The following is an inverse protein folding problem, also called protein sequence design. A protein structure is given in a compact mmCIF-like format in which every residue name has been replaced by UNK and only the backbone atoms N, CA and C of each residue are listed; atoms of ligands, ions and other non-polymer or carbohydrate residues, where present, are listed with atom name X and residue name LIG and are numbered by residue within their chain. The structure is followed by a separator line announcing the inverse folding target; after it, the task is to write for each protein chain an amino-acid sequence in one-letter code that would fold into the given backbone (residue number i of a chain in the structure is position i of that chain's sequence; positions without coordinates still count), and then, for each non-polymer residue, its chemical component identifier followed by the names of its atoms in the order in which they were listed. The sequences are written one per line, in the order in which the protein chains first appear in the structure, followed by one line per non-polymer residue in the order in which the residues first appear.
data_IF_850198611198
#
_entry.id   IF_850198611198
#
_cell.length_a   1.000
_cell.length_b   1.000
_cell.length_c   1.000
_cell.angle_alpha   90.00
_cell.angle_beta   90.00
_cell.angle_gamma   90.00
#
_symmetry.space_group_name_H-M   'P 1'
#
loop_
_entity.id
_entity.type
_entity.pdbx_description
1 polymer ?
#
# COMPACT_ATOMS: atom_id res chain seq x y z
N UNK A 1 27.61 -16.16 -16.89
CA UNK A 1 26.13 -16.61 -17.29
C UNK A 1 25.44 -15.42 -17.73
N UNK A 2 24.36 -16.16 -18.38
CA UNK A 2 23.76 -15.38 -18.94
C UNK A 2 22.89 -13.87 -18.32
N UNK A 3 22.93 -12.51 -18.70
CA UNK A 3 22.11 -11.67 -17.99
C UNK A 3 20.73 -11.49 -18.67
N UNK A 4 19.70 -11.60 -17.69
CA UNK A 4 18.23 -11.38 -18.30
C UNK A 4 18.20 -9.92 -17.87
N UNK A 5 17.41 -9.47 -18.90
CA UNK A 5 17.02 -7.80 -18.62
C UNK A 5 15.00 -8.01 -19.31
N UNK A 6 14.38 -7.42 -18.29
CA UNK A 6 12.91 -7.07 -18.05
C UNK A 6 12.34 -6.10 -18.52
N UNK A 7 11.64 -5.49 -19.51
CA UNK A 7 10.74 -4.35 -19.69
C UNK A 7 9.47 -4.08 -18.32
N UNK A 8 9.42 -3.09 -18.29
CA UNK A 8 7.90 -3.32 -17.88
C UNK A 8 6.54 -3.82 -17.99
N UNK A 9 6.57 -4.29 -19.38
CA UNK A 9 5.62 -5.01 -19.68
C UNK A 9 5.33 -6.21 -19.54
N UNK A 10 6.67 -7.26 -19.90
CA UNK A 10 7.35 -8.75 -19.64
C UNK A 10 7.13 -8.75 -18.14
N UNK A 11 7.81 -7.51 -17.06
CA UNK A 11 7.33 -7.88 -15.98
C UNK A 11 5.82 -8.10 -15.21
N UNK A 12 5.31 -7.26 -15.74
CA UNK A 12 3.67 -7.27 -15.61
C UNK A 12 3.46 -8.53 -16.38
N UNK A 13 3.42 -8.87 -17.27
CA UNK A 13 2.86 -9.95 -18.38
C UNK A 13 2.88 -10.86 -17.27
N UNK A 14 4.18 -11.45 -17.23
CA UNK A 14 4.67 -12.72 -16.33
C UNK A 14 4.12 -12.30 -14.95
N UNK A 15 4.03 -11.30 -14.51
CA UNK A 15 3.06 -11.42 -13.02
C UNK A 15 1.80 -11.82 -12.70
N UNK A 16 1.06 -11.45 -14.23
CA UNK A 16 -0.31 -11.79 -14.05
C UNK A 16 -0.67 -13.66 -14.63
N UNK A 17 0.38 -13.55 -14.76
CA UNK A 17 0.39 -15.32 -15.05
C UNK A 17 0.80 -16.21 -13.53
N UNK A 18 0.94 -15.32 -12.86
CA UNK A 18 1.32 -16.05 -11.40
C UNK A 18 0.13 -16.70 -10.70
N UNK A 19 -0.17 -17.60 -9.89
CA UNK A 19 -1.14 -18.50 -9.38
C UNK A 19 -0.77 -18.23 -7.93
N UNK A 20 -2.05 -18.47 -7.19
CA UNK A 20 -2.59 -18.31 -5.84
C UNK A 20 -0.84 -18.74 -5.04
N UNK A 21 -0.61 -20.23 -5.68
CA UNK A 21 0.32 -20.85 -4.99
C UNK A 21 1.97 -20.08 -5.23
N UNK A 22 2.31 -19.49 -6.61
CA UNK A 22 3.38 -19.07 -6.66
C UNK A 22 3.37 -17.83 -6.01
N UNK A 23 2.58 -16.92 -5.69
CA UNK A 23 2.34 -15.74 -4.86
C UNK A 23 2.99 -16.47 -3.47
N UNK A 24 2.19 -17.35 -2.82
CA UNK A 24 2.86 -17.91 -1.56
C UNK A 24 4.13 -18.61 -1.99
N UNK A 25 4.86 -18.39 -2.14
CA UNK A 25 6.25 -19.23 -2.79
C UNK A 25 7.10 -17.90 -2.33
N UNK A 26 6.56 -17.09 -3.27
CA UNK A 26 7.26 -15.64 -3.21
C UNK A 26 7.13 -14.93 -1.75
N UNK A 27 6.10 -14.91 -1.36
CA UNK A 27 5.67 -14.40 0.64
C UNK A 27 6.14 -15.39 1.04
N UNK A 28 6.87 -16.35 0.74
CA UNK A 28 7.69 -17.25 1.58
C UNK A 28 9.07 -16.88 1.41
N UNK A 29 9.82 -16.71 0.57
CA UNK A 29 11.15 -16.18 0.39
C UNK A 29 11.29 -15.04 0.83
N UNK A 30 10.39 -13.98 0.11
CA UNK A 30 10.11 -12.72 1.20
C UNK A 30 10.27 -12.71 2.66
N UNK A 31 9.49 -13.30 3.38
CA UNK A 31 9.13 -13.22 4.85
C UNK A 31 10.42 -13.99 5.78
N UNK A 32 11.21 -14.47 4.91
CA UNK A 32 12.09 -15.54 5.32
C UNK A 32 13.28 -14.01 5.17
N UNK A 33 13.58 -14.18 4.28
CA UNK A 33 14.34 -12.61 4.00
C UNK A 33 14.39 -11.41 5.09
N UNK A 34 12.85 -10.99 5.44
CA UNK A 34 12.72 -10.04 6.27
C UNK A 34 12.64 -10.45 7.65
N UNK A 35 12.64 -12.06 7.94
CA UNK A 35 12.61 -12.34 9.26
C UNK A 35 13.78 -12.37 9.68
N UNK A 36 15.23 -12.80 8.54
CA UNK A 36 16.27 -12.94 8.76
C UNK A 36 17.28 -11.38 9.04
N UNK A 37 16.30 -10.11 8.23
CA UNK A 37 16.85 -8.91 8.66
C UNK A 37 16.38 -8.43 10.22
N UNK A 38 15.13 -8.84 9.84
CA UNK A 38 14.22 -8.34 11.66
C UNK A 38 15.06 -9.02 13.44
N UNK A 39 15.33 -10.36 13.03
CA UNK A 39 15.98 -11.15 13.71
C UNK A 39 17.74 -11.07 14.66
N UNK A 40 18.31 -9.52 13.65
CA UNK A 40 19.32 -9.23 14.16
C UNK A 40 20.77 -10.50 14.32
N UNK A 41 20.28 -11.42 14.23
CA UNK A 41 21.41 -12.52 13.69
C UNK A 41 22.72 -12.13 12.76
N UNK A 42 23.80 -11.96 12.97
CA UNK A 42 24.44 -11.44 12.05
C UNK A 42 25.16 -12.00 11.27
N UNK A 43 25.23 -14.06 11.97
CA UNK A 43 25.57 -15.22 10.25
C UNK A 43 24.20 -14.81 9.45
N UNK A 44 22.85 -14.41 9.34
CA UNK A 44 21.98 -14.29 8.89
C UNK A 44 22.28 -13.94 7.48
N UNK A 45 21.61 -14.83 6.46
CA UNK A 45 22.07 -14.08 4.87
C UNK A 45 21.34 -12.55 4.67
N UNK A 46 20.18 -12.17 5.18
CA UNK A 46 19.67 -10.65 5.00
C UNK A 46 20.09 -9.69 6.31
N UNK A 47 20.95 -10.43 7.17
CA UNK A 47 21.18 -9.19 8.14
C UNK A 47 21.27 -7.95 8.13
N UNK A 48 20.53 -7.21 8.76
CA UNK A 48 20.46 -5.98 9.00
C UNK A 48 21.72 -5.06 8.77
N UNK A 49 22.58 -5.64 9.46
CA UNK A 49 24.28 -5.44 9.43
C UNK A 49 24.60 -5.00 7.90
N UNK A 50 23.98 -5.74 6.85
CA UNK A 50 24.82 -5.72 5.62
C UNK A 50 23.82 -5.31 5.03
N UNK A 51 22.88 -4.21 5.33
CA UNK A 51 21.73 -3.72 4.46
C UNK A 51 22.95 -2.18 4.59
N UNK A 52 22.32 -1.90 3.58
CA UNK A 52 23.39 -0.55 3.52
C UNK A 52 22.40 0.44 3.37
N UNK A 53 21.98 2.26 3.89
CA UNK A 53 21.44 2.89 3.70
C UNK A 53 21.59 3.59 1.96
N UNK A 54 20.19 4.22 1.68
CA UNK A 54 20.00 4.54 0.53
C UNK A 54 20.37 5.76 0.83
N UNK A 55 21.01 6.00 -0.92
CA UNK A 55 21.77 7.33 -1.12
C UNK A 55 20.93 8.41 -1.82
N UNK A 56 20.75 9.20 -1.86
CA UNK A 56 20.06 10.33 -2.39
C UNK A 56 20.58 11.53 -3.22
N UNK A 57 20.44 11.85 -4.16
CA UNK A 57 21.56 12.71 -5.73
C UNK A 57 19.98 13.75 -6.18
N UNK A 58 20.24 15.00 -5.12
CA UNK A 58 19.05 16.25 -5.89
C UNK A 58 19.77 17.11 -6.81
N UNK A 59 19.79 16.95 -8.58
CA UNK A 59 20.03 17.67 -9.24
C UNK A 59 18.91 17.45 -10.16
N UNK A 60 19.47 19.41 -10.39
CA UNK A 60 18.22 20.13 -11.27
C UNK A 60 16.80 19.35 -11.65
N UNK A 61 16.39 19.78 -10.15
CA UNK A 61 14.85 19.05 -9.88
C UNK A 61 14.62 17.97 -9.96
N UNK A 62 15.72 16.79 -10.18
CA UNK A 62 15.29 15.75 -10.29
C UNK A 62 16.21 14.92 -9.23
N UNK A 63 15.39 13.70 -8.41
CA UNK A 63 15.68 13.48 -7.05
C UNK A 63 15.94 11.74 -7.48
N UNK A 64 17.30 11.40 -7.60
CA UNK A 64 17.66 10.02 -7.42
C UNK A 64 18.28 9.53 -6.65
N UNK A 65 16.95 8.62 -6.36
CA UNK A 65 17.51 7.68 -4.78
C UNK A 65 18.07 5.67 -5.56
N UNK A 66 19.20 5.58 -4.56
CA UNK A 66 19.88 4.38 -4.75
C UNK A 66 19.69 3.97 -3.16
N UNK A 67 18.73 2.64 -4.00
CA UNK A 67 18.74 1.62 -2.79
C UNK A 67 19.50 0.21 -2.94
N UNK A 68 20.56 0.04 -2.65
CA UNK A 68 21.89 -1.14 -2.28
C UNK A 68 21.03 -1.88 -1.18
N UNK A 69 21.23 -3.28 -1.47
CA UNK A 69 21.07 -4.44 -0.82
C UNK A 69 21.76 -5.30 -0.72
N UNK A 70 21.14 -6.16 -0.17
CA UNK A 70 22.62 -7.57 -0.18
C UNK A 70 21.46 -8.50 0.82
N UNK A 71 21.52 -9.98 -0.30
CA UNK A 71 21.17 -11.63 0.78
C UNK A 71 22.15 -12.18 0.70
N UNK A 72 22.43 -13.16 1.20
CA UNK A 72 23.35 -14.47 1.40
C UNK A 72 23.92 -14.76 -0.08
N UNK A 73 23.61 -14.39 -1.20
CA UNK A 73 23.87 -14.82 -2.21
C UNK A 73 23.64 -14.00 -3.37
N UNK A 74 22.89 -13.04 -3.22
CA UNK A 74 22.93 -11.58 -4.47
C UNK A 74 23.42 -10.27 -3.75
N UNK A 75 23.73 -9.19 -4.09
CA UNK A 75 24.15 -7.75 -4.27
C UNK A 75 23.38 -7.21 -4.92
N UNK A 76 22.85 -6.16 -4.96
CA UNK A 76 21.82 -5.88 -6.06
C UNK A 76 21.37 -4.00 -5.73
N UNK A 77 21.41 -2.99 -6.46
CA UNK A 77 20.35 -1.62 -6.38
C UNK A 77 19.52 -1.74 -7.15
N UNK A 78 18.72 -1.01 -6.66
CA UNK A 78 17.52 -0.12 -7.00
C UNK A 78 17.52 1.42 -7.13
N UNK A 79 17.57 1.33 -8.88
CA UNK A 79 18.62 3.35 -8.67
C UNK A 79 16.39 3.91 -9.27
N UNK A 80 15.90 4.87 -8.78
CA UNK A 80 14.72 5.21 -8.80
C UNK A 80 14.97 6.82 -9.33
N UNK A 81 14.66 7.28 -10.26
CA UNK A 81 14.25 9.13 -10.47
C UNK A 81 12.50 9.72 -10.17
N UNK A 82 12.79 10.55 -9.78
CA UNK A 82 11.41 11.70 -9.58
C UNK A 82 11.88 12.98 -9.84
N UNK A 83 10.93 13.45 -10.95
CA UNK A 83 11.57 14.74 -11.14
C UNK A 83 10.22 15.58 -10.59
N UNK A 84 10.61 16.93 -9.75
CA UNK A 84 9.91 17.68 -9.19
C UNK A 84 9.52 18.88 -10.17
N UNK A 85 8.43 19.20 -10.47
CA UNK A 85 8.79 20.56 -11.29
C UNK A 85 8.89 21.84 -10.42
N UNK A 86 10.12 22.52 -11.01
CA UNK A 86 9.93 23.88 -10.39
C UNK A 86 8.68 24.78 -10.12
N UNK A 87 8.14 24.96 -9.40
CA UNK A 87 6.94 26.21 -9.17
C UNK A 87 7.72 27.52 -9.39
N UNK A 88 7.89 27.92 -10.94
CA UNK A 88 7.54 29.31 -11.48
C UNK A 88 7.37 29.82 -10.22
N UNK A 89 7.52 30.85 -8.85
CA UNK A 89 7.17 31.85 -8.79
C UNK A 89 6.88 32.94 -9.77
N UNK A 90 5.60 32.93 -9.77
CA UNK A 90 5.12 34.20 -10.36
C UNK A 90 4.96 35.33 -9.65
N UNK A 91 6.70 36.05 -9.91
CA UNK A 91 6.56 37.29 -9.00
C UNK A 91 5.04 38.28 -9.44
N UNK A 92 4.93 38.41 -8.69
CA UNK A 92 3.30 39.49 -9.14
C UNK A 92 4.31 40.67 -9.14
N UNK A 93 4.36 41.26 -10.73
CA UNK A 93 4.01 42.13 -10.67
C UNK A 93 2.89 43.04 -10.54
N UNK A 94 2.79 44.10 -9.85
CA UNK A 94 1.82 45.05 -9.68
C UNK A 94 2.24 45.75 -10.36
N UNK A 95 0.80 45.49 -11.27
CA UNK A 95 0.22 46.87 -11.73
C UNK A 95 -1.54 46.76 -11.67
N UNK A 96 -1.58 48.06 -11.27
CA UNK A 96 -2.95 48.59 -11.54
C UNK A 96 -3.58 49.02 -12.49
N UNK A 97 -4.92 48.30 -12.74
CA UNK A 97 -5.75 49.29 -13.71
C UNK A 97 -7.32 48.55 -13.77
N UNK A 98 -7.88 48.90 -13.41
CA UNK A 98 -9.52 49.28 -13.67
C UNK A 98 -10.50 48.60 -14.42
N UNK A 99 -11.66 48.22 -13.42
CA UNK A 99 -12.67 48.22 -14.40
C UNK A 99 -13.14 47.83 -15.82
N UNK A 100 -14.02 47.28 -16.03
CA UNK A 100 -14.57 46.56 -17.31
C UNK A 100 -15.61 45.34 -17.40
N UNK A 101 -16.73 45.27 -17.52
CA UNK A 101 -17.93 44.30 -17.49
C UNK A 101 -17.77 43.79 -19.36
N UNK A 102 -17.97 42.71 -19.24
CA UNK A 102 -18.60 42.53 -20.67
C UNK A 102 -19.21 41.09 -20.61
N UNK A 103 -20.22 40.74 -21.00
CA UNK A 103 -20.79 39.27 -21.18
C UNK A 103 -20.25 38.81 -22.46
N UNK A 104 -20.74 37.07 -21.93
CA UNK A 104 -19.92 36.20 -23.42
C UNK A 104 -20.42 34.57 -23.23
N UNK A 105 -21.57 34.67 -23.87
CA UNK A 105 -22.04 33.17 -23.53
C UNK A 105 -21.58 32.43 -24.79
N UNK A 106 -21.29 30.85 -24.88
CA UNK A 106 -21.64 30.08 -26.02
C UNK A 106 -21.43 28.88 -25.62
N UNK A 107 -22.20 28.28 -26.09
CA UNK A 107 -23.05 26.82 -25.47
C UNK A 107 -21.69 25.67 -26.56
N UNK A 108 -21.45 24.98 -25.93
CA UNK A 108 -21.06 23.36 -26.74
C UNK A 108 -21.79 21.96 -25.83
N UNK A 109 -21.91 21.69 -26.90
CA UNK A 109 -22.80 20.14 -26.47
C UNK A 109 -22.62 18.80 -26.10
N UNK A 110 -23.62 18.53 -25.57
CA UNK A 110 -22.91 16.98 -24.72
C UNK A 110 -23.03 15.59 -26.11
N UNK A 111 -22.38 15.01 -25.70
CA UNK A 111 -22.66 13.29 -26.75
C UNK A 111 -22.49 12.65 -25.40
N UNK A 112 -23.80 12.25 -24.49
CA UNK A 112 -24.17 10.66 -23.52
C UNK A 112 -25.15 10.52 -24.17
N UNK A 113 -24.60 9.26 -25.35
CA UNK A 113 -25.19 8.02 -25.34
C UNK A 113 -24.91 6.88 -25.23
N UNK A 114 -24.31 6.29 -24.61
CA UNK A 114 -23.96 4.35 -24.05
C UNK A 114 -23.66 4.59 -22.79
N UNK A 115 -24.15 4.69 -21.93
CA UNK A 115 -24.54 4.43 -20.25
C UNK A 115 -25.92 3.16 -19.96
N UNK A 116 -26.21 3.03 -20.40
CA UNK A 116 -27.42 2.46 -19.97
C UNK A 116 -27.87 0.92 -19.80
N UNK A 117 -26.30 0.66 -19.45
CA UNK A 117 -26.40 -0.94 -19.18
C UNK A 117 -25.33 -1.44 -17.48
N UNK A 118 -25.17 -0.28 -16.90
CA UNK A 118 -24.26 -0.89 -15.73
C UNK A 118 -25.11 -0.53 -14.99
N UNK A 119 -25.59 -1.32 -14.19
CA UNK A 119 -26.47 -1.80 -12.64
C UNK A 119 -25.69 -1.25 -11.42
N UNK A 120 -25.46 0.39 -11.78
CA UNK A 120 -25.02 0.91 -10.63
C UNK A 120 -26.08 0.72 -9.39
N UNK A 121 -25.76 0.21 -8.54
CA UNK A 121 -26.50 0.57 -7.14
C UNK A 121 -26.04 1.60 -6.34
N UNK A 122 -27.16 2.58 -6.01
CA UNK A 122 -26.68 4.20 -5.34
C UNK A 122 -26.98 3.07 -4.07
N UNK A 123 -25.86 3.28 -3.07
CA UNK A 123 -26.08 3.01 -1.69
C UNK A 123 -27.87 3.95 -1.24
N UNK A 124 -28.80 2.66 -1.12
CA UNK A 124 -29.88 2.69 0.08
C UNK A 124 -29.38 3.38 1.07
N UNK A 125 -30.37 4.53 1.44
CA UNK A 125 -30.10 5.22 2.84
C UNK A 125 -31.38 4.36 3.50
N UNK A 126 -31.22 4.17 4.80
CA UNK A 126 -31.99 4.14 5.67
C UNK A 126 -31.42 5.08 7.45
N UNK A 127 -32.51 5.88 7.01
CA UNK A 127 -32.02 6.80 8.50
C UNK A 127 -32.68 6.52 9.26
N UNK A 128 -31.29 6.01 10.47
CA UNK A 128 -31.57 6.18 11.64
C UNK A 128 -31.18 7.51 12.68
N UNK A 129 -32.47 8.20 13.29
CA UNK A 129 -32.02 9.01 14.36
C UNK A 129 -31.37 8.61 15.83
N UNK A 130 -29.57 9.45 15.82
CA UNK A 130 -29.70 8.96 16.93
C UNK A 130 -27.74 9.61 16.79
N UNK A 131 -27.65 10.32 18.61
CA UNK A 131 -26.18 10.32 18.86
C UNK A 131 -25.35 11.81 18.12
N UNK A 132 -25.27 12.80 18.67
CA UNK A 132 -24.19 13.80 18.20
C UNK A 132 -22.82 13.16 18.43
N UNK A 133 -22.34 13.00 17.70
CA UNK A 133 -20.25 12.23 17.45
C UNK A 133 -20.07 13.87 17.06
N UNK A 134 -19.17 14.39 17.45
CA UNK A 134 -18.94 16.15 17.27
C UNK A 134 -18.21 16.49 15.53
N UNK A 135 -18.46 15.06 14.93
CA UNK A 135 -17.94 15.73 13.20
C UNK A 135 -18.88 15.00 12.63
N UNK A 136 -20.11 15.68 11.80
CA UNK A 136 -20.84 14.85 11.08
C UNK A 136 -19.69 14.74 9.76
N UNK A 137 -19.47 14.18 9.12
CA UNK A 137 -19.01 13.96 7.99
C UNK A 137 -18.89 14.83 7.16
N UNK A 138 -20.40 15.68 6.94
CA UNK A 138 -20.76 16.76 6.04
C UNK A 138 -20.25 18.18 6.00
N UNK A 139 -18.95 18.10 7.15
CA UNK A 139 -17.94 19.44 6.79
C UNK A 139 -16.35 18.85 6.33
N UNK A 140 -16.29 17.86 6.62
CA UNK A 140 -14.92 16.90 5.76
C UNK A 140 -14.47 17.40 4.33
N UNK A 141 -13.64 18.45 4.01
CA UNK A 141 -13.09 18.50 2.75
C UNK A 141 -11.67 17.54 2.78
N UNK A 142 -11.85 16.87 1.16
CA UNK A 142 -10.78 16.17 0.68
C UNK A 142 -9.17 16.79 0.80
N UNK A 143 -8.45 16.34 1.44
CA UNK A 143 -6.48 17.19 1.01
C UNK A 143 -6.25 17.65 0.02
N UNK A 144 -5.95 18.65 -0.56
CA UNK A 144 -5.49 19.69 -1.42
C UNK A 144 -4.30 18.61 -2.35
N UNK A 145 -4.53 18.53 -3.25
CA UNK A 145 -3.48 17.62 -4.10
C UNK A 145 -2.56 18.22 -4.49
N UNK A 146 -1.41 17.83 -4.45
CA UNK A 146 -0.12 17.40 -5.99
C UNK A 146 -0.67 17.22 -6.73
N UNK A 147 -1.54 17.74 -7.39
CA UNK A 147 -1.72 17.49 -8.94
C UNK A 147 -1.18 17.84 -9.51
N UNK A 148 -0.15 16.90 -9.75
CA UNK A 148 1.35 16.83 -10.91
C UNK A 148 0.50 16.18 -12.32
N UNK A 149 0.32 16.87 -13.13
CA UNK A 149 -0.44 16.02 -14.57
C UNK A 149 0.82 15.33 -15.00
N UNK A 150 2.10 14.84 -13.97
CA UNK A 150 3.13 13.99 -14.29
C UNK A 150 3.01 12.81 -13.21
N UNK A 151 3.05 11.37 -13.60
CA UNK A 151 2.93 10.41 -12.81
C UNK A 151 4.43 10.42 -11.90
N UNK A 152 3.44 10.10 -10.46
CA UNK A 152 4.40 9.83 -9.29
C UNK A 152 4.99 8.92 -9.29
N UNK A 153 5.01 8.10 -10.36
CA UNK A 153 5.52 6.59 -10.56
C UNK A 153 7.24 6.71 -10.43
N UNK A 154 7.66 6.20 -9.83
CA UNK A 154 9.28 6.69 -10.00
C UNK A 154 9.98 5.73 -10.94
N UNK A 155 10.23 6.04 -11.66
CA UNK A 155 11.16 5.90 -13.26
C UNK A 155 12.72 5.29 -12.87
N UNK A 156 12.97 3.67 -13.19
CA UNK A 156 13.89 3.17 -12.60
C UNK A 156 13.98 1.91 -12.88
N UNK A 157 15.31 1.12 -12.58
CA UNK A 157 15.72 -0.19 -12.71
C UNK A 157 16.17 -0.87 -11.51
N UNK A 158 16.36 -2.43 -11.35
CA UNK A 158 16.73 -3.07 -10.08
C UNK A 158 17.83 -4.19 -10.96
N UNK A 159 19.03 -3.84 -10.64
CA UNK A 159 19.87 -4.56 -11.19
C UNK A 159 20.66 -5.72 -10.23
N UNK A 160 20.75 -6.59 -10.37
CA UNK A 160 21.18 -7.90 -9.36
C UNK A 160 22.47 -8.74 -9.61
N UNK A 161 23.30 -8.92 -8.82
CA UNK A 161 24.55 -9.43 -9.51
C UNK A 161 24.15 -10.63 -8.62
N UNK A 162 25.14 -12.06 -8.43
CA UNK A 162 26.09 -12.83 -7.87
C UNK A 162 25.94 -12.31 -6.87
N UNK A 163 26.88 -13.65 -5.46
CA UNK A 163 28.29 -13.27 -5.02
C UNK A 163 29.62 -13.26 -5.51
N UNK A 164 29.54 -13.40 -6.41
CA UNK A 164 30.87 -13.39 -7.07
C UNK A 164 30.91 -11.90 -8.09
N UNK A 165 29.59 -11.24 -7.76
CA UNK A 165 29.07 -9.85 -9.12
C UNK A 165 28.96 -10.14 -10.56
N UNK A 166 28.42 -11.42 -10.86
CA UNK A 166 28.05 -11.44 -12.37
C UNK A 166 26.90 -11.04 -12.30
N UNK A 167 26.45 -9.95 -13.33
CA UNK A 167 25.06 -9.81 -13.41
C UNK A 167 24.07 -10.57 -13.90
N UNK A 168 23.17 -10.70 -12.86
CA UNK A 168 21.90 -11.55 -12.90
C UNK A 168 20.88 -11.59 -13.67
N UNK A 169 20.47 -9.83 -13.67
CA UNK A 169 19.41 -9.47 -14.36
C UNK A 169 19.46 -7.86 -13.89
N UNK A 170 18.56 -7.37 -14.98
CA UNK A 170 17.99 -5.74 -14.91
C UNK A 170 17.08 -6.32 -15.37
N UNK A 171 15.86 -5.42 -14.13
CA UNK A 171 14.34 -5.52 -14.21
C UNK A 171 13.74 -3.76 -13.88
N UNK A 172 12.71 -3.76 -15.23
CA UNK A 172 12.24 -2.22 -14.68
C UNK A 172 11.67 -1.96 -13.36
N UNK A 173 12.34 -0.91 -12.48
CA UNK A 173 11.97 -1.40 -10.92
C UNK A 173 10.03 -0.63 -11.03
N UNK A 174 9.05 -0.22 -11.89
CA UNK A 174 8.02 0.48 -12.07
C UNK A 174 6.70 -0.71 -11.43
N UNK A 175 6.57 -1.59 -12.14
CA UNK A 175 5.90 -2.69 -11.84
C UNK A 175 6.57 -3.19 -10.60
N UNK A 176 7.61 -3.62 -10.79
CA UNK A 176 8.33 -4.59 -9.65
C UNK A 176 8.45 -4.25 -8.26
N UNK A 177 8.37 -2.77 -7.91
CA UNK A 177 8.08 -1.87 -6.89
C UNK A 177 6.96 -2.10 -6.82
N UNK A 178 5.85 -1.67 -7.39
CA UNK A 178 4.38 -1.97 -6.60
C UNK A 178 3.79 -3.82 -6.33
N UNK A 179 4.35 -4.33 -7.31
CA UNK A 179 4.08 -5.41 -6.99
C UNK A 179 4.83 -6.10 -5.73
N UNK A 180 6.20 -5.88 -5.55
CA UNK A 180 6.82 -6.15 -4.05
C UNK A 180 6.17 -5.84 -3.02
N UNK A 181 5.75 -4.16 -2.98
CA UNK A 181 5.36 -3.98 -1.92
C UNK A 181 3.87 -4.24 -1.49
N UNK A 182 2.78 -4.70 -2.43
CA UNK A 182 1.60 -5.19 -2.53
C UNK A 182 2.20 -6.50 -1.60
N UNK A 183 2.72 -7.43 -1.87
CA UNK A 183 3.53 -8.59 -1.47
C UNK A 183 3.70 -8.65 0.29
N UNK A 184 4.35 -8.28 0.59
CA UNK A 184 4.77 -7.67 1.65
C UNK A 184 3.44 -7.27 3.00
N UNK A 185 2.66 -6.39 2.47
CA UNK A 185 1.47 -5.89 2.83
C UNK A 185 0.41 -7.11 2.89
N UNK A 186 0.14 -8.17 1.97
CA UNK A 186 -0.79 -8.89 1.96
C UNK A 186 -0.71 -10.31 3.03
N UNK A 187 1.20 -9.96 2.86
CA UNK A 187 0.85 -11.28 4.27
C UNK A 187 0.49 -11.06 5.39
N UNK A 188 -0.11 -9.65 5.93
CA UNK A 188 -0.84 -9.79 7.15
C UNK A 188 -2.21 -9.65 6.72
N UNK A 189 -2.85 -9.77 5.66
CA UNK A 189 -3.95 -10.49 5.23
C UNK A 189 -4.49 -10.58 5.35
N UNK A 190 -3.40 -12.15 5.03
CA UNK A 190 -3.40 -13.71 5.49
C UNK A 190 -3.55 -13.87 6.79
N UNK A 191 -3.09 -13.03 7.62
CA UNK A 191 -3.28 -13.75 8.80
C UNK A 191 -4.65 -13.15 9.51
N UNK A 192 -5.73 -12.50 8.58
CA UNK A 192 -7.22 -11.80 9.23
C UNK A 192 -7.93 -12.65 9.26
N UNK A 193 -8.73 -12.81 10.44
CA UNK A 193 -9.92 -13.79 10.51
C UNK A 193 -11.06 -13.21 9.22
N UNK A 194 -11.18 -12.36 8.90
CA UNK A 194 -12.07 -11.68 8.65
C UNK A 194 -11.50 -10.63 7.50
N UNK A 195 -11.67 -10.66 6.14
CA UNK A 195 -12.17 -10.17 4.99
C UNK A 195 -12.87 -10.20 3.89
N UNK A 196 -13.91 -9.56 4.45
CA UNK A 196 -14.91 -9.50 3.53
C UNK A 196 -15.17 -7.96 2.67
N UNK A 197 -14.49 -6.87 3.49
CA UNK A 197 -15.06 -5.50 2.94
C UNK A 197 -13.40 -5.05 2.82
N UNK A 198 -12.95 -4.52 1.57
CA UNK A 198 -11.61 -4.15 1.03
C UNK A 198 -11.91 -2.92 0.64
N UNK A 199 -11.46 -2.14 1.18
CA UNK A 199 -11.24 -0.49 0.99
C UNK A 199 -9.33 0.17 0.64
N UNK A 200 -10.10 1.07 -0.47
CA UNK A 200 -8.40 1.05 -1.29
C UNK A 200 -8.53 2.68 -1.60
N UNK A 201 -7.71 3.61 -0.86
CA UNK A 201 -7.19 4.87 -1.30
C UNK A 201 -6.30 4.73 -2.53
N UNK A 202 -6.38 5.65 -3.59
CA UNK A 202 -5.93 5.78 -5.10
C UNK A 202 -6.50 4.94 -5.95
N UNK A 203 -5.89 4.68 -6.95
CA UNK A 203 -6.21 3.81 -8.25
C UNK A 203 -5.19 4.12 -9.45
N UNK A 204 -4.07 3.91 -8.65
CA UNK A 204 -2.55 3.61 -9.76
C UNK A 204 -1.96 2.30 -9.95
N UNK A 205 -0.93 1.82 -9.59
CA UNK A 205 -0.42 0.02 -9.66
C UNK A 205 -0.59 -0.27 -8.20
N UNK A 206 0.01 0.59 -7.50
CA UNK A 206 0.17 0.29 -5.79
C UNK A 206 -1.49 -0.58 -4.93
N UNK A 207 -2.45 0.82 -5.89
CA UNK A 207 -3.74 -0.23 -5.56
C UNK A 207 -4.27 -1.55 -6.45
N UNK A 208 -4.10 -1.57 -7.64
CA UNK A 208 -3.96 -2.45 -8.46
C UNK A 208 -3.25 -3.92 -7.84
N UNK A 209 -2.04 -3.67 -7.64
CA UNK A 209 -1.48 -4.93 -7.10
C UNK A 209 -1.83 -5.53 -5.54
N UNK A 210 -2.26 -4.25 -4.79
CA UNK A 210 -3.20 -4.57 -3.34
C UNK A 210 -4.34 -5.28 -3.65
N UNK A 211 -5.06 -4.48 -4.53
CA UNK A 211 -6.48 -5.47 -4.55
C UNK A 211 -5.90 -6.80 -5.39
N UNK A 212 -5.31 -6.89 -6.49
CA UNK A 212 -5.39 -8.50 -7.08
C UNK A 212 -4.48 -9.22 -6.23
N UNK A 213 -3.98 -8.75 -5.98
CA UNK A 213 -3.15 -10.33 -4.49
C UNK A 213 -4.26 -10.47 -3.30
N UNK A 214 -4.45 -9.47 -2.63
CA UNK A 214 -6.24 -9.25 -1.62
C UNK A 214 -7.38 -10.64 -2.49
N UNK A 215 -7.23 -10.32 -3.70
CA UNK A 215 -8.33 -11.29 -4.38
C UNK A 215 -7.86 -12.97 -4.59
N UNK A 216 -6.32 -12.17 -4.92
CA UNK A 216 -5.83 -14.11 -5.45
C UNK A 216 -5.30 -14.86 -4.08
N UNK A 217 -5.36 -14.27 -2.98
CA UNK A 217 -4.96 -14.78 -1.32
C UNK A 217 -6.74 -14.90 -0.94
N UNK A 218 -7.29 -14.50 -0.66
CA UNK A 218 -8.46 -14.21 0.44
C UNK A 218 -9.72 -13.67 -1.16
N UNK A 219 -9.89 -14.51 -2.20
CA UNK A 219 -10.98 -13.61 -3.00
C UNK A 219 -12.21 -14.97 -2.75
N UNK A 220 -12.47 -16.20 -2.13
CA UNK A 220 -13.28 -16.50 -1.62
C UNK A 220 -14.28 -15.85 -0.19
N UNK A 221 -13.29 -14.94 0.53
CA UNK A 221 -14.21 -14.26 1.67
C UNK A 221 -14.86 -12.72 0.92
N UNK A 222 -13.89 -12.16 -0.14
CA UNK A 222 -14.20 -10.52 -0.07
C UNK A 222 -15.57 -10.54 -1.07
N UNK A 223 -16.26 -9.88 -0.73
CA UNK A 223 -17.74 -9.61 -1.00
C UNK A 223 -17.74 -7.72 -1.72
N UNK A 224 -17.05 -7.39 -0.95
CA UNK A 224 -16.68 -5.97 -1.55
C UNK A 224 -15.61 -5.56 -1.56
N UNK A 225 -15.31 -4.44 -2.84
CA UNK A 225 -14.13 -3.98 -2.99
C UNK A 225 -14.42 -2.70 -3.26
N UNK A 226 -14.24 -1.59 -2.16
CA UNK A 226 -14.27 -0.03 -2.69
C UNK A 226 -13.12 0.53 -2.73
N UNK A 227 -13.31 1.31 -3.98
CA UNK A 227 -12.13 2.13 -4.68
C UNK A 227 -12.03 3.87 -4.19
N UNK A 228 -11.52 4.34 -3.62
CA UNK A 228 -11.47 5.62 -3.28
C UNK A 228 -10.28 6.61 -3.81
N UNK A 229 -11.10 7.51 -4.43
CA UNK A 229 -9.73 7.89 -5.36
C UNK A 229 -10.17 9.49 -5.72
N UNK A 230 -9.33 10.57 -5.57
CA UNK A 230 -10.16 12.00 -6.75
C UNK A 230 -10.41 11.70 -7.82
N UNK A 231 -9.86 11.47 -8.63
CA UNK A 231 -10.74 11.09 -10.06
C UNK A 231 -11.55 9.84 -9.75
N UNK A 232 -12.82 9.90 -10.44
CA UNK A 232 -13.38 9.22 -10.63
C UNK A 232 -13.06 8.30 -11.98
N UNK A 233 -12.88 8.65 -13.03
CA UNK A 233 -12.58 8.16 -13.97
C UNK A 233 -11.35 7.00 -13.87
N UNK A 234 -10.14 6.98 -13.19
CA UNK A 234 -9.24 6.78 -12.99
C UNK A 234 -10.00 5.77 -12.02
N UNK A 235 -10.88 5.79 -11.22
CA UNK A 235 -11.66 4.73 -10.30
C UNK A 235 -11.99 3.69 -11.30
N UNK A 236 -12.73 4.16 -12.26
CA UNK A 236 -13.56 2.97 -13.39
C UNK A 236 -12.69 2.54 -14.08
N UNK A 237 -11.35 3.27 -14.48
CA UNK A 237 -10.33 2.49 -15.15
C UNK A 237 -9.83 1.03 -14.14
N UNK A 238 -9.59 1.88 -12.75
CA UNK A 238 -8.99 0.73 -12.23
C UNK A 238 -9.78 -0.81 -12.19
N UNK A 239 -10.95 -0.27 -11.94
CA UNK A 239 -12.48 -1.12 -11.47
C UNK A 239 -12.80 -2.42 -12.58
N UNK A 240 -12.55 -1.70 -14.10
CA UNK A 240 -12.94 -2.13 -15.12
C UNK A 240 -11.34 -3.77 -15.11
N UNK A 241 -10.08 -2.93 -14.88
CA UNK A 241 -9.47 -4.13 -14.61
C UNK A 241 -9.33 -5.94 -13.85
N UNK A 242 -10.93 -5.71 -13.25
CA UNK A 242 -11.31 -6.52 -12.37
C UNK A 242 -12.46 -6.86 -12.86
N UNK A 243 -12.94 -6.26 -13.76
CA UNK A 243 -14.41 -6.58 -14.04
C UNK A 243 -14.77 -7.59 -15.74
N UNK A 244 -12.77 -7.49 -16.27
CA UNK A 244 -13.04 -8.19 -17.73
C UNK A 244 -14.14 -9.49 -17.88
N UNK A 245 -15.06 -9.06 -19.01
CA UNK A 245 -15.69 -10.14 -18.94
C UNK A 245 -15.35 -10.77 -20.06
N UNK A 246 -14.15 -11.46 -20.40
CA UNK A 246 -13.54 -12.44 -21.46
C UNK A 246 -13.37 -13.66 -20.93
N UNK A 247 -14.83 -14.15 -21.32
CA UNK A 247 -14.57 -16.17 -20.96
C UNK A 247 -13.71 -16.74 -21.09
N UNK A 248 -12.64 -16.03 -21.20
CA UNK A 248 -10.72 -16.57 -21.01
C UNK A 248 -10.29 -16.47 -19.97
N UNK A 249 -10.80 -15.81 -19.00
CA UNK A 249 -10.35 -15.52 -17.28
C UNK A 249 -11.31 -15.61 -16.41
N UNK A 250 -12.44 -16.36 -16.21
CA UNK A 250 -13.19 -16.20 -15.12
C UNK A 250 -12.26 -16.37 -13.80
N UNK A 251 -11.33 -15.58 -13.12
CA UNK A 251 -10.18 -15.84 -12.58
C UNK A 251 -11.07 -15.61 -10.71
N UNK A 252 -12.13 -14.51 -10.86
CA UNK A 252 -12.73 -13.53 -9.95
C UNK A 252 -14.30 -14.26 -9.69
N UNK A 253 -14.70 -14.19 -8.29
CA UNK A 253 -15.97 -14.61 -7.98
C UNK A 253 -16.52 -13.52 -8.93
N UNK A 254 -17.95 -13.36 -9.55
CA UNK A 254 -19.06 -12.43 -10.07
C UNK A 254 -19.75 -12.00 -9.34
N UNK A 255 -19.51 -12.64 -7.90
CA UNK A 255 -20.71 -12.18 -6.88
C UNK A 255 -19.95 -10.75 -5.75
N UNK A 256 -18.71 -10.51 -6.22
CA UNK A 256 -17.80 -9.69 -5.55
C UNK A 256 -18.62 -8.03 -6.55
N UNK A 257 -19.04 -7.30 -5.37
CA UNK A 257 -19.12 -6.19 -5.71
C UNK A 257 -18.24 -5.38 -6.08
N UNK A 258 -17.37 -4.45 -6.80
CA UNK A 258 -16.72 -3.04 -7.25
C UNK A 258 -17.50 -1.74 -6.96
N UNK A 259 -16.96 -0.85 -6.02
CA UNK A 259 -17.81 1.05 -5.65
C UNK A 259 -16.35 1.21 -5.98
N UNK A 260 -16.66 2.85 -6.15
CA UNK A 260 -15.93 3.86 -6.54
C UNK A 260 -16.56 4.86 -5.77
N UNK A 261 -15.44 5.74 -5.89
CA UNK A 261 -16.04 6.97 -5.00
C UNK A 261 -14.96 7.54 -5.17
N UNK A 262 -15.30 9.28 -5.40
CA UNK A 262 -14.32 10.40 -5.68
C UNK A 262 -15.54 11.73 -4.87
N UNK A 263 -14.36 12.48 -4.42
CA UNK A 263 -15.17 13.81 -3.29
C UNK A 263 -16.18 14.90 -4.62
N UNK A 264 -16.08 14.35 -5.12
CA UNK A 264 -16.89 15.11 -6.35
C UNK A 264 -18.98 14.70 -6.17
N UNK A 265 -18.82 13.56 -5.38
CA UNK A 265 -19.56 12.96 -4.85
C UNK A 265 -20.85 13.91 -4.21
N UNK A 266 -22.12 14.37 -3.92
CA UNK A 266 -22.67 14.47 -3.22
C UNK A 266 -22.44 13.99 -1.43
N UNK A 267 -22.45 14.45 -0.40
CA UNK A 267 -22.42 13.43 1.19
C UNK A 267 -21.06 12.86 1.10
N UNK A 268 -20.02 13.13 0.32
CA UNK A 268 -18.61 12.51 -0.07
C UNK A 268 -18.39 12.53 1.78
N UNK A 269 -17.96 12.95 2.60
CA UNK A 269 -17.85 12.96 4.13
C UNK A 269 -17.86 11.75 5.01
N UNK A 270 -19.97 11.72 4.23
CA UNK A 270 -20.96 10.72 5.29
C UNK A 270 -20.29 9.64 4.75
N UNK A 271 -20.45 9.40 3.50
CA UNK A 271 -19.98 8.52 2.59
C UNK A 271 -18.71 7.68 2.85
N UNK A 272 -17.23 8.44 3.05
CA UNK A 272 -16.24 8.13 3.57
C UNK A 272 -16.23 7.26 4.95
N UNK A 273 -16.88 8.40 5.46
CA UNK A 273 -16.95 7.80 7.02
C UNK A 273 -17.57 6.49 7.63
N UNK A 274 -18.63 5.95 6.56
CA UNK A 274 -18.79 4.41 6.17
C UNK A 274 -18.40 3.53 5.80
N UNK A 275 -17.76 4.07 4.63
CA UNK A 275 -17.24 3.02 3.78
C UNK A 275 -15.33 2.49 4.74
N UNK A 276 -15.01 3.90 5.53
CA UNK A 276 -13.84 3.72 6.45
C UNK A 276 -13.84 2.35 7.21
N UNK A 277 -15.44 2.44 8.35
CA UNK A 277 -15.87 1.84 9.38
C UNK A 277 -16.49 0.62 8.69
N UNK A 278 -16.76 0.45 7.65
CA UNK A 278 -17.29 -0.55 7.37
C UNK A 278 -16.19 -1.92 6.54
N UNK A 279 -14.84 -1.09 6.16
CA UNK A 279 -13.59 -2.50 5.96
C UNK A 279 -13.16 -3.16 6.60
N UNK A 280 -13.05 -4.51 6.47
CA UNK A 280 -12.42 -5.25 7.40
C UNK A 280 -10.92 -4.68 6.80
N UNK A 281 -10.35 -4.85 5.50
CA UNK A 281 -8.81 -3.62 5.58
C UNK A 281 -9.09 -2.74 4.35
N UNK A 282 -8.05 -1.72 4.86
CA UNK A 282 -7.83 -0.47 4.15
C UNK A 282 -6.74 -0.59 3.03
N UNK A 283 -6.31 -0.22 2.53
CA UNK A 283 -4.98 -0.11 1.45
C UNK A 283 -4.60 1.59 1.13
N UNK A 284 -4.17 1.94 1.91
CA UNK A 284 -3.49 3.17 1.45
C UNK A 284 -2.62 3.59 0.14
N UNK A 285 -2.60 3.89 -0.54
CA UNK A 285 -2.34 3.87 -1.61
C UNK A 285 -2.14 5.33 -2.63
N UNK A 286 -1.76 6.48 -1.82
CA UNK A 286 -2.06 7.52 -1.98
C UNK A 286 -0.78 8.44 -2.15
N UNK A 287 -0.15 9.50 -2.88
CA UNK A 287 1.01 9.84 -2.02
C UNK A 287 0.41 11.02 -1.54
N UNK A 288 0.15 11.48 -0.22
CA UNK A 288 -0.75 12.32 0.06
C UNK A 288 -0.15 13.37 1.15
N UNK A 289 -0.17 14.52 1.23
CA UNK A 289 0.26 15.02 2.30
C UNK A 289 -0.64 15.33 3.54
N UNK A 290 -1.91 15.28 3.55
CA UNK A 290 -2.83 15.43 4.12
C UNK A 290 -3.61 14.19 4.50
N UNK A 291 -3.99 13.71 5.41
CA UNK A 291 -4.63 12.67 6.38
C UNK A 291 -5.89 12.25 5.05
N UNK A 292 -6.03 11.78 4.64
CA UNK A 292 -7.36 11.22 3.23
C UNK A 292 -8.73 11.09 4.32
N UNK A 293 -8.31 11.08 5.38
CA UNK A 293 -9.85 11.02 6.63
C UNK A 293 -9.33 11.69 8.01
N UNK A 294 -10.76 12.25 8.23
CA UNK A 294 -10.31 12.66 9.62
C UNK A 294 -10.28 11.51 10.36
N UNK A 295 -9.19 11.43 12.01
CA UNK A 295 -8.93 10.27 12.77
C UNK A 295 -9.97 10.10 13.76
N UNK A 296 -11.21 10.09 13.23
CA UNK A 296 -13.01 10.58 14.67
C UNK A 296 -13.07 9.29 13.99
N UNK A 297 -12.54 9.09 12.50
CA UNK A 297 -13.56 7.85 11.84
C UNK A 297 -13.53 6.44 12.73
N UNK A 298 -11.94 6.68 13.13
CA UNK A 298 -11.43 5.56 13.23
C UNK A 298 -11.01 5.50 14.83
N UNK A 299 -10.67 6.72 15.80
CA UNK A 299 -10.84 6.91 17.12
C UNK A 299 -11.69 6.67 17.74
N UNK A 300 -13.17 7.22 17.21
CA UNK A 300 -14.17 7.37 18.30
C UNK A 300 -14.73 6.15 18.34
N UNK A 301 -15.36 5.94 19.59
CA UNK A 301 -16.23 4.79 20.06
C UNK A 301 -16.53 3.49 19.41
N UNK A 302 -17.25 4.00 18.23
CA UNK A 302 -17.93 3.11 17.04
C UNK A 302 -16.98 2.84 16.19
N UNK A 303 -15.94 4.12 15.72
CA UNK A 303 -14.65 3.52 14.65
C UNK A 303 -13.68 2.13 15.62
N UNK A 304 -13.87 1.80 16.61
CA UNK A 304 -12.88 1.77 17.34
C UNK A 304 -13.78 0.21 17.69
N UNK A 305 -14.91 -0.27 16.94
CA UNK A 305 -15.28 -1.58 17.50
C UNK A 305 -14.90 -2.89 16.46
N UNK A 306 -14.27 -2.09 15.71
CA UNK A 306 -13.93 -3.46 14.76
C UNK A 306 -12.42 -3.34 14.52
N UNK A 307 -11.68 -4.67 14.63
CA UNK A 307 -10.07 -4.28 14.44
C UNK A 307 -10.15 -4.86 13.24
N UNK A 308 -9.52 -4.06 12.23
CA UNK A 308 -8.97 -3.52 10.85
C UNK A 308 -7.45 -3.79 10.70
N UNK A 309 -7.52 -4.43 9.46
CA UNK A 309 -5.98 -4.36 8.99
C UNK A 309 -6.11 -2.78 7.95
N UNK A 310 -4.47 -2.00 8.33
CA UNK A 310 -4.75 -1.10 7.77
C UNK A 310 -3.42 -1.04 7.11
N UNK A 311 -2.82 -0.53 5.80
CA UNK A 311 -1.74 -0.37 5.03
C UNK A 311 -1.56 1.14 4.72
N UNK A 312 -0.62 1.84 5.20
CA UNK A 312 -0.23 3.16 4.86
C UNK A 312 0.94 2.83 3.68
N UNK A 313 0.77 3.19 2.52
CA UNK A 313 2.08 2.74 1.67
C UNK A 313 2.25 3.72 0.57
N UNK A 314 1.69 4.81 0.37
CA UNK A 314 1.70 6.19 -0.44
C UNK A 314 2.59 6.71 0.28
N UNK A 315 2.20 7.30 1.58
CA UNK A 315 3.54 7.99 2.02
C UNK A 315 4.57 8.10 2.55
N UNK A 316 5.95 7.95 1.82
CA UNK A 316 7.21 7.64 1.76
C UNK A 316 7.91 8.34 2.39
N UNK A 317 7.66 9.68 2.93
CA UNK A 317 8.49 10.93 2.98
C UNK A 317 7.99 11.67 4.34
N UNK A 318 8.55 12.58 5.05
CA UNK A 318 8.65 12.85 6.20
C UNK A 318 7.82 13.63 6.58
N UNK A 319 6.95 14.17 5.41
CA UNK A 319 6.35 15.64 5.08
C UNK A 319 4.77 14.88 4.46
N UNK A 320 5.09 13.80 4.28
CA UNK A 320 3.96 13.02 3.23
C UNK A 320 2.75 12.39 4.32
N UNK A 321 1.62 12.20 4.53
CA UNK A 321 0.51 11.60 5.62
C UNK A 321 -0.95 11.26 4.95
N UNK A 322 -0.93 9.69 5.06
CA UNK A 322 -2.42 9.17 4.48
C UNK A 322 -2.95 8.99 5.58
N UNK A 323 -2.71 9.08 6.59
CA UNK A 323 -3.19 8.74 7.91
C UNK A 323 -3.21 9.23 9.38
N UNK A 324 -4.15 10.00 9.63
CA UNK A 324 -3.64 10.88 10.53
C UNK A 324 -3.05 10.45 11.82
N UNK A 325 -2.24 11.32 12.54
CA UNK A 325 -1.37 10.65 13.20
C UNK A 325 -1.64 10.48 14.64
N UNK A 326 -3.21 10.68 15.50
CA UNK A 326 -3.93 10.38 16.09
C UNK A 326 -4.29 8.84 16.22
N UNK A 327 -4.43 8.37 14.90
CA UNK A 327 -4.30 7.32 14.61
C UNK A 327 -3.43 6.23 15.12
N UNK A 328 -2.38 6.70 15.09
CA UNK A 328 -1.15 6.01 14.72
C UNK A 328 -0.91 5.76 16.77
N UNK A 329 -0.81 6.98 17.39
CA UNK A 329 -0.92 7.26 18.98
C UNK A 329 -2.06 6.29 19.26
N UNK A 330 -3.39 6.41 18.97
CA UNK A 330 -3.79 5.49 19.35
C UNK A 330 -4.26 3.74 19.78
N UNK A 331 -3.46 3.54 18.56
CA UNK A 331 -3.09 2.17 17.80
C UNK A 331 -2.35 1.78 19.60
N UNK A 332 -0.74 2.38 19.77
CA UNK A 332 0.01 2.19 20.40
C UNK A 332 -0.45 2.07 21.89
N UNK A 333 -1.09 3.20 22.36
CA UNK A 333 -2.19 3.35 23.57
C UNK A 333 -2.25 2.24 24.01
N UNK A 334 -1.29 1.66 25.65
CA UNK A 334 -1.60 0.44 26.42
C UNK A 334 -3.10 0.71 27.01
N UNK A 335 -3.47 -0.77 26.52
CA UNK A 335 -4.96 -0.79 26.84
C UNK A 335 -5.58 -0.62 28.67
N UNK A 336 -5.53 0.49 29.14
CA UNK A 336 -5.88 0.94 30.28
C UNK A 336 -7.53 0.98 30.42
N UNK A 337 -8.04 -0.34 30.86
CA UNK A 337 -8.87 -0.86 31.02
C UNK A 337 -9.60 -2.13 31.50
N UNK A 338 -9.84 -2.47 32.57
CA UNK A 338 -10.80 -3.52 32.89
C UNK A 338 -12.37 -3.39 32.57
N UNK A 339 -12.90 -2.98 30.81
CA UNK A 339 -14.02 -2.39 30.03
C UNK A 339 -14.50 -3.95 29.69
N UNK A 340 -15.70 -4.06 30.29
CA UNK A 340 -16.75 -5.80 29.93
C UNK A 340 -17.70 -5.23 28.37
N UNK A 341 -16.82 -4.48 27.62
CA UNK A 341 -17.47 -4.04 26.24
C UNK A 341 -16.19 -4.63 25.54
N UNK A 342 -17.19 -5.15 24.42
CA UNK A 342 -16.58 -5.62 23.12
C UNK A 342 -15.87 -4.65 22.03
N UNK A 343 -14.88 -4.36 22.60
CA UNK A 343 -14.01 -3.30 21.54
C UNK A 343 -13.01 -4.15 21.29
N UNK A 344 -12.41 -3.83 20.49
CA UNK A 344 -11.13 -4.44 19.21
C UNK A 344 -10.10 -4.66 20.46
N UNK A 345 -9.30 -5.54 20.77
CA UNK A 345 -7.95 -5.09 21.16
C UNK A 345 -7.19 -4.39 21.12
N UNK A 346 -7.13 -2.85 21.80
CA UNK A 346 -6.22 -1.64 21.54
C UNK A 346 -4.75 -1.81 22.39
N UNK A 347 -3.60 -1.00 22.60
CA UNK A 347 -2.42 -1.66 22.85
C UNK A 347 -1.68 -2.45 21.92
N UNK A 348 -1.91 -2.74 20.89
CA UNK A 348 -0.50 -3.27 19.53
C UNK A 348 0.58 -1.82 19.17
N UNK A 349 1.13 -2.66 18.28
CA UNK A 349 2.46 -1.98 18.13
C UNK A 349 2.18 -1.68 16.50
N UNK A 350 3.16 -0.61 16.09
CA UNK A 350 2.61 -0.29 14.50
C UNK A 350 3.91 -0.95 13.60
N UNK A 351 3.09 -2.11 12.25
CA UNK A 351 4.10 -2.94 12.05
C UNK A 351 4.92 -2.10 11.11
N UNK A 352 6.08 -2.22 10.82
CA UNK A 352 7.06 -1.84 9.77
C UNK A 352 7.83 -2.79 8.67
N UNK A 353 8.38 -1.99 7.99
CA UNK A 353 9.43 -2.54 7.17
C UNK A 353 10.63 -2.58 7.58
N UNK A 354 11.08 -1.70 8.08
CA UNK A 354 12.15 -1.52 9.26
C UNK A 354 12.28 -0.15 10.15
N UNK A 355 12.21 -0.38 11.22
CA UNK A 355 12.65 0.54 12.61
C UNK A 355 13.50 1.62 11.70
N UNK A 356 14.57 1.47 11.44
CA UNK A 356 15.61 2.78 11.38
C UNK A 356 14.62 3.59 10.29
N UNK A 357 14.10 3.17 9.26
CA UNK A 357 13.78 3.49 8.17
C UNK A 357 12.69 4.35 8.14
N UNK A 358 11.36 3.98 9.06
CA UNK A 358 10.43 4.20 9.50
C UNK A 358 10.69 5.54 10.35
N UNK A 359 11.32 5.19 11.36
CA UNK A 359 11.97 6.74 12.00
C UNK A 359 12.07 7.94 11.21
N UNK A 360 12.78 7.61 10.41
CA UNK A 360 13.32 8.49 9.62
C UNK A 360 12.61 8.89 8.76
N UNK A 361 11.51 8.66 8.10
CA UNK A 361 10.77 9.22 6.52
C UNK A 361 9.36 8.29 7.00
N UNK A 362 8.66 8.04 7.25
CA UNK A 362 7.62 7.72 7.39
C UNK A 362 6.66 8.84 8.50
N UNK A 363 6.01 10.04 7.78
CA UNK A 363 5.50 11.30 8.08
C UNK A 363 4.34 10.83 9.59
N UNK A 364 3.67 9.74 9.09
CA UNK A 364 3.10 9.46 10.15
C UNK A 364 2.92 8.78 11.55
N UNK A 365 4.65 8.04 11.49
CA UNK A 365 5.45 7.93 12.84
C UNK A 365 6.29 8.91 13.23
N UNK A 366 6.65 10.15 12.68
CA UNK A 366 7.37 10.98 12.92
C UNK A 366 6.44 12.09 13.68
N UNK A 367 5.22 12.35 12.99
CA UNK A 367 4.33 13.81 13.53
C UNK A 367 3.41 12.93 14.27
N UNK A 368 3.43 11.56 14.97
CA UNK A 368 3.17 10.77 15.97
C UNK A 368 3.85 10.85 17.03
N UNK A 369 4.96 11.20 17.02
CA UNK A 369 6.11 11.29 17.97
C UNK A 369 6.31 9.56 18.44
N UNK A 370 6.49 8.60 17.34
CA UNK A 370 6.52 6.93 17.81
C UNK A 370 7.90 7.50 17.96
N UNK A 371 8.09 6.05 18.79
CA UNK A 371 9.94 5.82 19.15
C UNK A 371 9.60 4.00 18.90
N UNK A 372 10.88 3.37 18.81
CA UNK A 372 11.27 1.85 18.69
C UNK A 372 10.25 0.82 19.33
N UNK A 373 10.02 1.50 20.61
CA UNK A 373 9.02 0.60 21.31
C UNK A 373 7.44 0.48 21.26
N UNK A 374 7.44 1.27 20.35
CA UNK A 374 5.83 1.13 19.46
C UNK A 374 6.26 0.46 18.52
N UNK A 375 7.12 0.29 17.86
CA UNK A 375 7.20 -0.64 16.53
C UNK A 375 7.74 -1.77 16.41
N UNK A 376 7.21 -2.24 15.24
CA UNK A 376 7.79 -3.89 15.22
C UNK A 376 8.00 -4.05 13.47
N UNK A 377 9.16 -4.83 13.73
CA UNK A 377 9.49 -5.11 12.29
C UNK A 377 8.68 -5.90 11.55
N UNK A 378 7.62 -6.52 10.40
CA UNK A 378 7.28 -7.21 9.91
C UNK A 378 7.74 -8.59 9.46
N UNK A 379 8.93 -8.50 9.49
CA UNK A 379 9.68 -9.85 9.67
C UNK A 379 9.56 -10.82 10.89
N UNK A 380 9.90 -10.18 12.48
CA UNK A 380 9.25 -10.77 13.70
C UNK A 380 8.31 -11.38 13.41
N UNK A 381 6.96 -10.66 12.82
CA UNK A 381 5.54 -11.27 13.09
C UNK A 381 5.38 -12.34 11.74
N UNK A 382 5.47 -12.31 10.77
CA UNK A 382 5.29 -13.11 9.79
C UNK A 382 5.82 -14.58 9.59
N UNK A 383 6.65 -14.81 10.93
CA UNK A 383 7.11 -16.29 11.34
C UNK A 383 6.22 -16.81 12.78
N UNK A 384 5.32 -15.38 13.11
CA UNK A 384 5.28 -16.09 14.63
C UNK A 384 4.57 -17.24 14.95
N UNK A 385 3.58 -17.86 13.25
CA UNK A 385 2.77 -18.91 13.87
C UNK A 385 4.06 -20.16 13.50
N UNK A 386 4.97 -20.20 13.78
CA UNK A 386 6.24 -21.47 13.01
C UNK A 386 6.25 -21.44 14.70
N UNK A 387 6.53 -20.50 15.13
CA UNK A 387 7.71 -20.03 16.45
C UNK A 387 6.89 -20.45 17.51
N UNK A 388 5.08 -20.00 17.38
CA UNK A 388 4.10 -20.27 18.75
C UNK A 388 4.04 -21.43 18.41
N UNK A 389 4.23 -22.46 17.45
CA UNK A 389 3.30 -23.76 17.36
C UNK A 389 4.60 -24.66 17.67
N UNK A 390 5.90 -24.46 17.37
CA UNK A 390 7.31 -24.90 18.04
C UNK A 390 7.22 -24.82 19.97
N UNK A 391 6.56 -23.66 20.08
CA UNK A 391 6.72 -22.77 21.67
C UNK A 391 5.93 -23.82 22.53
N UNK A 392 4.28 -23.96 21.96
CA UNK A 392 3.76 -24.63 22.30
C UNK A 392 3.55 -26.55 22.69
N UNK A 393 4.20 -26.59 21.27
CA UNK A 393 4.80 -28.27 21.66
C UNK A 393 6.10 -28.17 22.50
N UNK A 394 7.24 -27.31 22.63
CA UNK A 394 7.82 -27.48 24.10
C UNK A 394 7.41 -26.96 25.13
N UNK A 395 5.71 -26.98 25.32
CA UNK A 395 5.35 -26.68 26.56
C UNK A 395 4.89 -24.98 27.07
N UNK A 396 5.22 -24.53 26.41
CA UNK A 396 5.17 -22.69 26.74
C UNK A 396 4.25 -22.54 26.08
N UNK A 397 3.98 -21.24 27.42
CA UNK A 397 2.37 -20.39 26.81
C UNK A 397 2.17 -19.90 25.72
N UNK A 398 2.97 -19.44 24.52
CA UNK A 398 3.21 -19.10 23.53
C UNK A 398 2.19 -17.69 23.63
N UNK A 399 2.90 -17.37 22.62
CA UNK A 399 2.03 -15.77 22.23
C UNK A 399 0.84 -15.27 21.29
N UNK A 400 0.30 -16.19 22.42
CA UNK A 400 -1.33 -15.80 22.24
C UNK A 400 -1.94 -14.67 21.81
N UNK A 401 -1.92 -13.74 23.06
CA UNK A 401 -1.97 -12.25 22.79
C UNK A 401 -1.76 -11.77 21.46
N UNK A 402 -0.59 -11.83 21.09
CA UNK A 402 -0.03 -11.10 19.90
C UNK A 402 -0.58 -11.62 18.53
N UNK A 403 -0.91 -12.96 18.38
CA UNK A 403 -1.21 -14.05 17.70
C UNK A 403 -3.32 -13.32 17.29
N UNK A 404 -3.96 -13.38 18.64
CA UNK A 404 -5.23 -12.78 18.50
C UNK A 404 -5.28 -11.02 18.05
N UNK A 405 -4.59 -10.12 18.65
CA UNK A 405 -4.30 -9.09 17.83
C UNK A 405 -4.02 -8.85 16.41
N UNK A 406 -3.28 -10.11 16.00
CA UNK A 406 -3.05 -10.04 14.40
C UNK A 406 -4.10 -10.42 13.83
N UNK A 407 -5.18 -11.32 14.45
CA UNK A 407 -5.96 -12.19 13.92
C UNK A 407 -7.38 -11.05 13.95
N UNK A 408 -7.54 -10.54 14.89
CA UNK A 408 -8.89 -9.65 15.35
C UNK A 408 -8.29 -8.40 15.77
N UNK A 409 -8.04 -7.92 16.56
CA UNK A 409 -7.28 -6.66 16.35
C UNK A 409 -7.08 -5.71 15.71
N UNK A 410 -6.96 -4.16 15.39
CA UNK A 410 -6.35 -3.27 15.00
C UNK A 410 -4.70 -3.23 14.56
N UNK A 411 -4.74 -3.48 13.45
CA UNK A 411 -3.17 -3.69 12.95
C UNK A 411 -3.04 -2.76 12.08
N UNK A 412 -1.94 -1.88 12.08
CA UNK A 412 -1.56 -0.79 11.04
C UNK A 412 -0.40 -1.37 10.90
N UNK A 413 -0.07 -1.57 9.43
CA UNK A 413 1.44 -1.47 8.44
C UNK A 413 1.54 -0.54 8.03
N UNK A 414 2.99 0.02 8.46
CA UNK A 414 3.48 1.41 7.62
C UNK A 414 4.83 1.00 6.66
N UNK A 415 4.60 0.86 6.07
CA UNK A 415 5.51 0.77 4.40
C UNK A 415 6.18 1.86 4.00
N UNK A 416 7.63 2.22 3.90
CA UNK A 416 8.16 2.99 3.44
C UNK A 416 9.33 2.66 2.62
N UNK A 417 9.35 1.31 1.89
CA UNK A 417 10.13 0.33 1.41
C UNK A 417 11.47 0.25 1.50
N UNK A 418 12.25 -0.79 1.67
CA UNK A 418 13.61 -1.12 1.76
C UNK A 418 13.77 -2.13 0.61
N UNK A 419 15.22 -1.87 0.26
CA UNK A 419 16.05 -2.44 -1.12
C UNK A 419 15.86 -4.06 -0.87
N UNK A 420 16.24 -4.30 0.13
CA UNK A 420 16.09 -6.13 0.37
C UNK A 420 14.73 -6.91 -0.12
N UNK A 421 13.56 -5.80 -0.11
CA UNK A 421 12.31 -6.50 -0.74
C UNK A 421 12.28 -6.48 -2.41
N UNK A 422 12.98 -5.34 -2.80
CA UNK A 422 13.64 -5.43 -4.30
C UNK A 422 14.59 -6.47 -4.68
N UNK A 423 15.54 -6.55 -4.00
CA UNK A 423 16.51 -7.78 -4.33
C UNK A 423 15.88 -9.21 -4.31
N UNK A 424 14.97 -9.08 -3.24
CA UNK A 424 14.82 -10.44 -2.95
C UNK A 424 13.17 -11.02 -4.16
N UNK A 425 12.89 -10.09 -4.08
CA UNK A 425 11.23 -10.60 -5.15
C UNK A 425 11.77 -10.16 -6.73
N UNK A 426 13.02 -9.49 -6.83
CA UNK A 426 13.67 -9.10 -8.35
C UNK A 426 14.16 -10.24 -8.79
N UNK A 427 15.11 -11.07 -7.58
CA UNK A 427 15.90 -12.28 -8.02
C UNK A 427 14.41 -13.48 -8.49
N UNK A 428 13.85 -13.42 -7.62
CA UNK A 428 12.65 -14.77 -8.19
C UNK A 428 11.94 -14.40 -9.16
N UNK A 429 11.91 -12.98 -9.61
CA UNK A 429 11.23 -12.83 -11.13
C UNK A 429 12.38 -12.78 -11.85
N UNK A 430 13.72 -12.42 -12.14
CA UNK A 430 14.23 -13.26 -12.70
C UNK A 430 14.67 -14.66 -13.19
N UNK A 431 14.34 -15.37 -11.98
CA UNK A 431 14.36 -16.68 -11.96
C UNK A 431 13.24 -17.19 -12.98
N UNK A 432 12.06 -16.56 -12.23
CA UNK A 432 11.04 -16.96 -13.02
C UNK A 432 10.52 -16.75 -14.61
N UNK A 433 11.37 -16.04 -14.71
CA UNK A 433 11.77 -15.34 -16.04
C UNK A 433 11.72 -16.25 -17.16
N UNK A 434 13.38 -16.59 -16.34
CA UNK A 434 13.89 -17.27 -17.26
C UNK A 434 13.18 -19.15 -17.24
N UNK A 435 13.01 -19.23 -16.15
CA UNK A 435 12.08 -20.84 -16.48
C UNK A 435 10.54 -20.61 -17.63
N UNK A 436 10.33 -19.53 -17.55
CA UNK A 436 9.01 -18.91 -18.79
C UNK A 436 9.59 -18.34 -19.28
N UNK A 437 10.90 -18.25 -20.38
CA UNK A 437 11.19 -17.64 -21.37
C UNK A 437 10.47 -16.53 -21.95
N UNK A 438 10.70 -15.36 -20.84
CA UNK A 438 10.43 -14.20 -20.86
C UNK A 438 11.56 -13.40 -20.48
N UNK A 439 11.58 -12.23 -21.62
CA UNK A 439 12.50 -11.31 -21.35
C UNK A 439 13.67 -11.37 -22.65
N UNK A 440 14.58 -10.80 -21.97
CA UNK A 440 15.76 -11.15 -23.29
C UNK A 440 16.93 -11.10 -22.18
N UNK A 441 17.62 -12.56 -23.22
CA UNK A 441 18.69 -12.93 -22.44
C UNK A 441 20.11 -12.42 -23.39
N UNK A 442 21.33 -12.15 -22.50
CA UNK A 442 22.15 -11.57 -23.03
C UNK A 442 23.21 -12.17 -22.71
N UNK A 443 24.12 -13.25 -23.62
CA UNK A 443 25.04 -14.09 -23.53
C UNK A 443 26.13 -13.35 -23.32
N UNK A 444 27.35 -14.18 -22.37
CA UNK A 444 28.74 -13.44 -22.67
C UNK A 444 28.92 -11.85 -22.10
N UNK A 445 27.98 -11.31 -21.42
CA UNK A 445 27.56 -10.22 -20.48
C UNK A 445 28.74 -10.46 -19.06
#
# INVERSE_FOLDING_TARGET
MPLTVLTDAEVKSLLLTLTKQDIEDLQGSLAEALHSYSTGDTNSPCASSYQPQRTVIKKRGVTTIFSPASTGTSVGMKIVSLEKLERRSSKKSSISSQTGSVSGSSSLRSTTSDLASMSLSPAQTTSSSGSRDSIDGASFQPPASISSNQSTTPKGSVTILDSSGNPMGIVNAEELTAFRTALAATMLVKKRNVVHTVTVFGAGKQAYWHIRLALLLRGDEIKHVNIINRSFERSIKLMKSFQVTDDSFDKWRKDIKFSAMSPEFGEYGRLLKEEVRKADVIFCCTPSIDPLFPAEFLTSREGQRKGRYISAIGSYAPHMCEIHPDVFKAAVQPDHGHHHHKHAKQGGVIVVDSLESSLKEAGEIIQAKLKPEHLVEIGELVMIKKAATKEIDAGGPGEQGLLDWLIRGNVIYKSVGMGLMDLVVGGDVIRLAKERDIGTTIEDF
#
